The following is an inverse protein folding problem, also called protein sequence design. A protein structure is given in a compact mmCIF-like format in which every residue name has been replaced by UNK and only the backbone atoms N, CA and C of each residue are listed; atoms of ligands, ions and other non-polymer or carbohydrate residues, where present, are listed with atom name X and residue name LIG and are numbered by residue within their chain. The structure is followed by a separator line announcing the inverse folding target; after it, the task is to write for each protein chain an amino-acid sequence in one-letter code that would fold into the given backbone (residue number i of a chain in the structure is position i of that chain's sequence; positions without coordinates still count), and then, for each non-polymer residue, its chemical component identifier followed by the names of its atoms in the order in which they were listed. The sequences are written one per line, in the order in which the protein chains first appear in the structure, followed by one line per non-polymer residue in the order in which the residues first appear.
data_IF_417465794007
#
_entry.id   IF_417465794007
#
_cell.length_a   1.000
_cell.length_b   1.000
_cell.length_c   1.000
_cell.angle_alpha   90.00
_cell.angle_beta   90.00
_cell.angle_gamma   90.00
#
_symmetry.space_group_name_H-M   'P 1'
#
loop_
_entity.id
_entity.type
_entity.pdbx_description
1 polymer ?
#
# COMPACT_ATOMS: atom_id res chain seq x y z
N UNK A 1 -15.01 -16.50 -18.30
CA UNK A 1 -14.16 -16.17 -17.13
C UNK A 1 -13.50 -14.88 -17.62
N UNK A 2 -13.34 -13.59 -16.90
CA UNK A 2 -12.64 -12.67 -17.22
C UNK A 2 -11.09 -13.14 -16.56
N UNK A 3 -10.40 -13.34 -17.01
CA UNK A 3 -8.74 -13.09 -16.26
C UNK A 3 -7.45 -12.12 -16.60
N UNK A 4 -7.24 -11.25 -15.56
CA UNK A 4 -6.39 -10.53 -15.76
C UNK A 4 -5.29 -11.19 -16.21
N UNK A 5 -4.09 -10.49 -17.13
CA UNK A 5 -3.26 -11.07 -17.84
C UNK A 5 -1.56 -9.82 -17.69
N UNK A 6 -1.50 -9.84 -16.48
CA UNK A 6 0.07 -9.05 -16.24
C UNK A 6 1.13 -9.83 -16.82
N UNK A 7 0.99 -10.60 -17.70
CA UNK A 7 2.38 -11.09 -18.19
C UNK A 7 3.16 -9.96 -18.94
N UNK A 8 4.41 -10.27 -18.97
CA UNK A 8 5.44 -9.14 -19.49
C UNK A 8 5.03 -7.72 -18.75
N UNK A 9 4.65 -7.89 -18.00
CA UNK A 9 4.57 -6.21 -16.91
C UNK A 9 5.78 -6.52 -15.77
N UNK A 10 6.09 -5.54 -15.53
CA UNK A 10 6.93 -5.30 -13.89
C UNK A 10 6.57 -4.07 -13.07
N UNK A 11 6.32 -5.17 -12.12
CA UNK A 11 5.51 -4.47 -11.01
C UNK A 11 6.74 -4.36 -9.70
N UNK A 12 6.93 -3.22 -9.23
CA UNK A 12 7.43 -2.87 -7.82
C UNK A 12 6.45 -2.41 -6.95
N UNK A 13 6.64 -3.17 -5.51
CA UNK A 13 6.07 -2.68 -4.70
C UNK A 13 7.29 -2.87 -3.29
N UNK A 14 7.15 -1.53 -3.11
CA UNK A 14 7.61 -0.89 -2.02
C UNK A 14 7.59 -1.36 -0.30
N UNK A 15 7.70 -1.92 0.48
CA UNK A 15 7.70 -3.14 1.41
C UNK A 15 7.15 -4.17 1.25
N UNK A 16 6.98 -5.03 0.49
CA UNK A 16 6.92 -5.89 0.17
C UNK A 16 6.47 -7.52 0.66
N UNK A 17 6.90 -7.31 1.44
CA UNK A 17 7.95 -8.94 2.25
C UNK A 17 6.68 -9.54 3.05
N UNK A 18 5.76 -8.36 3.41
CA UNK A 18 4.27 -8.74 4.09
C UNK A 18 3.71 -7.82 4.36
N UNK A 19 2.62 -8.32 5.32
CA UNK A 19 1.05 -7.88 4.61
C UNK A 19 0.30 -7.23 3.59
N UNK A 20 0.04 -5.95 3.88
CA UNK A 20 -0.56 -5.54 2.35
C UNK A 20 0.49 -5.68 0.92
N UNK A 21 1.79 -5.51 1.29
CA UNK A 21 2.73 -5.08 0.19
C UNK A 21 3.16 -6.65 -0.67
N UNK A 22 2.92 -7.51 0.20
CA UNK A 22 3.05 -9.08 0.41
C UNK A 22 2.09 -9.64 -0.50
N UNK A 23 0.73 -9.52 -0.20
CA UNK A 23 -0.20 -10.07 -0.91
C UNK A 23 -0.67 -9.24 -2.37
N UNK A 24 -0.15 -8.09 -2.18
CA UNK A 24 -0.13 -7.48 -3.62
C UNK A 24 0.76 -7.87 -4.47
N UNK A 25 2.07 -8.36 -4.03
CA UNK A 25 2.58 -8.75 -4.90
C UNK A 25 2.61 -10.00 -5.42
N UNK A 26 1.78 -11.12 -4.33
CA UNK A 26 1.43 -12.19 -4.87
C UNK A 26 0.09 -12.02 -6.16
N UNK A 27 -0.93 -10.93 -5.79
CA UNK A 27 -1.76 -10.67 -6.44
C UNK A 27 -1.53 -10.62 -7.79
N UNK A 28 -0.25 -9.44 -8.40
CA UNK A 28 0.68 -9.07 -9.66
C UNK A 28 1.05 -10.91 -9.89
N UNK A 29 1.59 -11.38 -9.41
CA UNK A 29 2.66 -12.74 -9.76
C UNK A 29 1.70 -13.51 -10.03
N UNK A 30 0.26 -13.83 -9.32
CA UNK A 30 -0.87 -14.72 -9.72
C UNK A 30 -1.24 -14.43 -11.28
N UNK A 31 -1.33 -13.06 -11.89
CA UNK A 31 -1.70 -12.67 -12.56
C UNK A 31 -0.28 -12.69 -13.86
N UNK A 32 1.00 -13.56 -13.35
CA UNK A 32 1.89 -13.74 -14.57
C UNK A 32 2.79 -12.17 -14.28
N UNK A 33 2.54 -11.15 -13.86
CA UNK A 33 3.83 -10.03 -14.18
C UNK A 33 4.98 -10.52 -13.25
N UNK A 34 6.05 -10.19 -13.51
CA UNK A 34 7.62 -10.06 -12.90
C UNK A 34 7.29 -9.13 -12.13
N UNK A 35 7.48 -9.42 -10.34
CA UNK A 35 7.61 -8.69 -8.98
C UNK A 35 8.53 -8.34 -9.03
N UNK A 36 8.48 -7.10 -8.41
CA UNK A 36 9.90 -6.79 -7.70
C UNK A 36 9.52 -6.39 -5.98
N UNK A 37 10.11 -7.58 -4.96
CA UNK A 37 9.72 -6.76 -4.09
C UNK A 37 10.95 -5.88 -2.84
N UNK A 38 10.41 -4.94 -2.44
CA UNK A 38 11.68 -4.41 -1.19
C UNK A 38 11.08 -4.38 -0.35
N UNK A 39 12.51 -4.73 0.71
CA UNK A 39 12.48 -4.67 1.96
C UNK A 39 13.61 -3.79 2.52
N UNK A 40 13.69 -3.93 3.81
CA UNK A 40 14.62 -2.80 5.16
C UNK A 40 14.94 -3.80 5.98
N UNK A 41 13.77 -3.58 7.00
CA UNK A 41 14.49 -4.34 8.00
C UNK A 41 12.95 -5.77 8.08
N UNK A 42 13.75 -6.63 9.16
CA UNK A 42 12.66 -7.64 9.65
C UNK A 42 13.60 -9.06 8.76
N UNK A 43 12.53 -10.34 9.88
CA UNK A 43 13.34 -11.01 9.45
C UNK A 43 12.27 -11.93 8.49
N UNK A 44 11.53 -11.72 7.52
CA UNK A 44 10.98 -12.29 6.42
C UNK A 44 11.91 -13.31 6.18
N UNK A 45 11.06 -14.66 5.93
CA UNK A 45 11.66 -15.97 5.53
C UNK A 45 11.61 -15.94 3.52
N UNK A 46 12.85 -15.46 3.05
CA UNK A 46 12.89 -15.06 1.74
C UNK A 46 12.07 -16.44 0.69
N UNK A 47 12.64 -17.49 1.65
CA UNK A 47 12.15 -18.98 1.00
C UNK A 47 10.55 -19.17 0.91
N UNK A 48 10.25 -18.66 2.22
CA UNK A 48 8.42 -18.95 2.30
C UNK A 48 7.68 -18.01 1.21
N UNK A 49 8.35 -16.84 1.01
CA UNK A 49 8.41 -15.69 -0.16
C UNK A 49 7.69 -16.49 -1.16
N UNK A 50 9.18 -17.14 -1.91
CA UNK A 50 9.35 -17.87 -3.19
C UNK A 50 8.51 -19.15 -3.28
N UNK A 51 8.58 -19.85 -2.24
CA UNK A 51 7.21 -20.89 -2.37
C UNK A 51 6.27 -20.16 -2.39
N UNK A 52 5.49 -19.01 -1.82
CA UNK A 52 4.19 -18.21 -2.27
C UNK A 52 3.78 -18.64 -3.03
N UNK A 53 4.89 -17.63 -4.31
CA UNK A 53 5.14 -17.36 -5.71
C UNK A 53 4.44 -18.52 -6.29
N UNK A 54 5.23 -19.73 -6.01
CA UNK A 54 5.29 -20.68 -6.82
C UNK A 54 4.18 -21.82 -6.50
N UNK A 55 3.77 -21.73 -5.62
CA UNK A 55 2.16 -22.66 -5.21
C UNK A 55 1.32 -21.59 -6.38
N UNK A 56 1.10 -20.44 -6.37
CA UNK A 56 0.73 -20.04 -7.53
C UNK A 56 0.49 -20.08 -8.93
N UNK A 57 1.83 -20.79 -9.40
CA UNK A 57 2.51 -20.73 -10.61
C UNK A 57 3.12 -19.54 -10.80
N UNK A 58 3.51 -18.37 -10.40
CA UNK A 58 3.83 -17.18 -10.59
C UNK A 58 5.18 -17.15 -11.24
N UNK A 59 5.98 -15.99 -11.52
CA UNK A 59 7.34 -16.11 -12.02
C UNK A 59 8.16 -15.66 -10.56
N UNK A 60 9.03 -16.34 -10.10
CA UNK A 60 9.88 -16.14 -8.83
C UNK A 60 10.41 -14.24 -8.91
N UNK A 61 9.69 -14.28 -7.80
CA UNK A 61 9.89 -12.36 -7.44
C UNK A 61 11.56 -11.85 -6.97
N UNK A 62 11.71 -10.81 -7.54
CA UNK A 62 12.51 -10.37 -7.51
C UNK A 62 13.20 -9.75 -5.79
N UNK A 63 13.82 -10.08 -4.96
CA UNK A 63 13.39 -9.59 -3.78
C UNK A 63 14.79 -8.63 -3.47
N UNK A 64 15.12 -7.39 -3.16
CA UNK A 64 15.91 -6.37 -2.84
C UNK A 64 15.67 -5.36 -1.52
N UNK A 65 17.29 -5.69 -1.08
CA UNK A 65 16.83 -4.80 0.03
C UNK A 65 17.03 -3.20 0.02
N UNK A 66 16.36 -2.47 0.08
CA UNK A 66 16.29 -0.97 -0.29
C UNK A 66 15.60 -0.10 0.89
N UNK A 67 16.01 0.68 1.61
CA UNK A 67 15.53 1.70 2.20
C UNK A 67 14.83 3.03 1.48
N UNK A 68 13.73 2.99 1.68
CA UNK A 68 12.71 4.19 0.86
C UNK A 68 13.38 5.53 0.58
N UNK A 69 14.14 5.73 2.41
CA UNK A 69 14.41 7.42 2.60
C UNK A 69 15.92 8.34 2.40
N UNK A 70 17.10 6.34 1.07
CA UNK A 70 18.11 6.34 0.73
C UNK A 70 17.68 6.87 -0.99
N UNK A 71 18.09 7.35 -1.81
CA UNK A 71 18.51 7.40 -3.03
C UNK A 71 19.23 6.59 -3.54
N UNK A 72 20.01 6.44 -2.87
CA UNK A 72 21.46 5.57 -3.37
C UNK A 72 21.09 3.85 -3.33
N UNK A 73 19.95 3.71 -2.54
CA UNK A 73 19.60 2.12 -2.13
C UNK A 73 18.32 2.27 -3.06
N UNK A 74 17.82 3.57 -3.70
CA UNK A 74 16.66 3.45 -4.87
C UNK A 74 17.55 3.01 -6.27
N UNK A 75 18.58 3.45 -6.51
CA UNK A 75 19.54 3.75 -7.71
C UNK A 75 19.53 1.97 -7.45
N UNK A 76 20.30 1.73 -7.01
CA UNK A 76 20.97 0.06 -6.87
C UNK A 76 19.73 -0.63 -7.13
N UNK A 77 18.68 -0.72 -6.62
CA UNK A 77 17.57 -1.34 -6.72
C UNK A 77 16.98 -1.11 -8.32
N UNK A 78 16.82 -0.35 -9.07
CA UNK A 78 16.77 0.50 -10.22
C UNK A 78 17.25 -0.91 -11.26
N UNK A 79 18.69 -0.26 -11.07
CA UNK A 79 20.21 -1.09 -11.38
C UNK A 79 19.67 -2.69 -11.35
N UNK A 80 19.05 -3.32 -10.70
CA UNK A 80 18.44 -4.63 -10.01
C UNK A 80 17.65 -5.14 -11.30
N UNK A 81 16.39 -4.32 -11.26
CA UNK A 81 15.58 -4.16 -12.48
C UNK A 81 15.72 -4.09 -13.38
N UNK A 82 16.82 -3.60 -14.09
CA UNK A 82 17.33 -3.06 -15.10
C UNK A 82 18.25 -4.48 -15.95
N UNK A 83 18.68 -4.97 -15.04
CA UNK A 83 19.40 -6.56 -15.25
C UNK A 83 18.15 -7.89 -15.95
N UNK A 84 17.15 -7.18 -15.98
CA UNK A 84 16.02 -8.42 -16.27
C UNK A 84 15.09 -7.55 -16.80
N UNK A 85 14.47 -6.25 -16.68
CA UNK A 85 12.95 -5.54 -17.21
C UNK A 85 13.80 -4.33 -18.04
N UNK A 86 12.90 -3.94 -19.39
CA UNK A 86 13.34 -2.76 -19.98
C UNK A 86 12.66 -1.12 -19.21
N UNK A 87 12.21 -1.42 -17.59
CA UNK A 87 11.01 -0.05 -16.72
C UNK A 87 10.43 -0.95 -16.10
N UNK A 88 9.62 -0.02 -15.30
CA UNK A 88 8.85 -0.69 -14.42
C UNK A 88 7.39 -0.08 -14.77
N UNK A 89 6.29 -0.99 -14.77
CA UNK A 89 4.91 -0.65 -15.79
C UNK A 89 4.03 -0.47 -14.32
N UNK A 90 3.84 -0.77 -13.20
CA UNK A 90 3.40 -0.69 -12.13
C UNK A 90 4.60 -0.38 -10.75
N UNK A 91 4.08 0.64 -10.38
CA UNK A 91 4.96 1.26 -8.84
C UNK A 91 3.85 1.20 -7.90
N UNK A 92 3.71 0.85 -7.10
CA UNK A 92 3.41 0.35 -5.67
C UNK A 92 4.00 1.10 -4.64
N UNK A 93 3.86 2.23 -4.20
CA UNK A 93 4.19 3.22 -2.75
C UNK A 93 3.65 2.73 -1.80
N UNK A 94 3.92 1.55 -0.84
CA UNK A 94 2.84 1.05 0.04
C UNK A 94 3.89 1.30 1.77
N UNK A 95 5.03 1.56 1.31
CA UNK A 95 5.56 1.62 2.85
C UNK A 95 5.15 2.52 3.62
N UNK A 96 4.75 2.48 4.90
CA UNK A 96 4.67 3.54 5.92
C UNK A 96 5.53 3.10 7.13
N UNK A 97 6.15 4.68 7.60
CA UNK A 97 6.48 4.58 9.03
C UNK A 97 4.95 5.06 10.25
N UNK A 98 5.30 4.26 11.35
CA UNK A 98 3.96 4.47 11.57
C UNK A 98 4.58 5.13 13.44
N UNK A 99 4.27 5.84 13.75
CA UNK A 99 4.92 6.46 15.32
C UNK A 99 3.35 6.93 16.19
N UNK A 100 3.95 6.33 16.93
CA UNK A 100 2.78 6.65 18.00
C UNK A 100 2.18 8.52 18.50
N UNK A 101 1.53 8.78 18.57
CA UNK A 101 1.41 10.16 19.33
C UNK A 101 0.03 10.61 20.16
N UNK A 102 0.77 9.70 20.99
CA UNK A 102 -0.92 9.58 22.37
C UNK A 102 -1.31 11.07 22.46
N UNK A 103 0.17 12.02 22.83
CA UNK A 103 -0.26 13.17 23.43
C UNK A 103 0.20 14.61 22.36
N UNK A 104 -0.43 15.79 22.94
CA UNK A 104 0.24 16.80 21.82
C UNK A 104 1.53 16.88 22.66
N UNK A 105 2.24 16.60 23.76
CA UNK A 105 3.60 16.95 24.09
C UNK A 105 4.21 16.02 23.37
N UNK A 106 3.69 14.90 22.51
CA UNK A 106 5.05 13.70 22.15
C UNK A 106 5.03 14.42 20.67
N UNK A 107 4.27 15.17 19.97
CA UNK A 107 4.33 15.69 19.04
C UNK A 107 5.88 16.79 18.66
N UNK A 108 6.86 15.87 18.00
CA UNK A 108 7.83 16.30 17.75
C UNK A 108 8.01 16.58 16.10
N UNK A 109 8.92 17.98 15.47
CA UNK A 109 9.06 18.16 14.30
C UNK A 109 9.91 17.47 13.30
N UNK A 110 11.18 16.53 14.07
CA UNK A 110 12.18 15.67 13.58
C UNK A 110 11.41 13.67 12.94
N UNK A 111 10.19 13.44 14.29
CA UNK A 111 9.35 12.06 13.92
C UNK A 111 8.14 12.61 12.95
N UNK A 112 8.03 13.75 12.82
CA UNK A 112 6.70 13.89 11.44
C UNK A 112 7.54 13.97 10.42
N UNK A 113 8.87 14.60 10.42
CA UNK A 113 9.07 14.77 9.19
C UNK A 113 9.59 13.77 8.73
N UNK A 114 10.06 12.42 9.30
CA UNK A 114 10.24 11.39 9.22
C UNK A 114 9.37 10.35 9.29
N UNK A 115 8.19 10.78 9.15
CA UNK A 115 6.68 9.72 8.90
C UNK A 115 6.65 10.43 7.19
N UNK A 116 6.58 11.96 6.96
CA UNK A 116 7.01 12.36 5.84
C UNK A 116 7.98 11.44 4.69
N UNK A 117 8.83 11.78 5.00
CA UNK A 117 9.87 10.90 4.38
C UNK A 117 9.93 9.26 4.10
N UNK A 118 9.21 8.53 4.87
CA UNK A 118 8.71 7.02 4.61
C UNK A 118 7.56 6.89 3.95
N UNK A 119 6.49 7.53 4.39
CA UNK A 119 5.24 7.42 3.83
C UNK A 119 4.43 8.09 2.92
N UNK A 120 5.36 9.22 2.49
CA UNK A 120 4.63 10.34 1.65
C UNK A 120 5.64 10.23 0.16
N UNK A 121 6.94 10.40 0.47
CA UNK A 121 7.71 10.83 -0.14
C UNK A 121 8.46 9.91 -1.52
N UNK A 122 8.07 8.85 -0.83
CA UNK A 122 9.04 7.72 -1.96
C UNK A 122 8.01 7.73 -2.96
N UNK A 123 6.63 8.26 -3.01
CA UNK A 123 5.96 8.14 -4.47
C UNK A 123 6.13 9.09 -5.24
N UNK A 124 6.72 10.42 -4.76
CA UNK A 124 7.10 11.14 -5.62
C UNK A 124 8.60 10.61 -6.36
N UNK A 125 9.50 10.28 -5.50
CA UNK A 125 11.26 10.14 -5.72
C UNK A 125 11.21 9.07 -6.53
N UNK A 126 10.62 7.66 -6.27
CA UNK A 126 10.70 6.42 -7.10
C UNK A 126 9.97 6.95 -8.68
N UNK A 127 8.90 7.52 -8.41
CA UNK A 127 8.71 7.92 -9.93
C UNK A 127 8.98 8.21 -10.15
N UNK A 128 9.79 9.15 -10.18
CA UNK A 128 11.29 10.29 -11.20
C UNK A 128 12.44 9.88 -11.30
N UNK A 129 13.38 8.79 -10.72
CA UNK A 129 13.89 7.89 -10.73
C UNK A 129 13.93 6.83 -11.91
N UNK A 130 12.47 6.04 -11.77
CA UNK A 130 12.05 5.15 -12.54
C UNK A 130 12.18 5.87 -14.09
N UNK A 131 12.02 7.02 -14.31
CA UNK A 131 11.62 7.57 -15.50
C UNK A 131 12.90 8.28 -15.94
N UNK A 132 13.83 8.83 -14.69
CA UNK A 132 15.56 8.85 -15.29
C UNK A 132 15.96 7.62 -15.70
N UNK A 133 15.71 6.45 -14.78
CA UNK A 133 16.58 5.30 -15.31
C UNK A 133 16.18 4.40 -16.53
N UNK A 134 14.85 4.46 -16.82
CA UNK A 134 14.51 3.82 -17.90
C UNK A 134 13.96 4.63 -19.09
N UNK A 135 13.59 5.82 -18.80
CA UNK A 135 13.19 6.77 -20.18
C UNK A 135 12.12 6.72 -19.63
N UNK A 136 11.19 6.28 -18.95
CA UNK A 136 9.60 6.24 -19.22
C UNK A 136 9.09 6.26 -17.68
N UNK A 137 7.98 6.82 -17.62
CA UNK A 137 7.43 6.69 -16.25
C UNK A 137 6.48 5.27 -16.46
N UNK A 138 6.29 4.89 -14.70
CA UNK A 138 5.37 3.38 -14.65
C UNK A 138 3.72 4.44 -15.74
N UNK A 139 3.07 2.84 -15.81
CA UNK A 139 1.72 3.29 -16.67
C UNK A 139 0.95 3.30 -15.41
N UNK A 140 1.13 2.68 -14.72
CA UNK A 140 0.13 2.77 -13.12
C UNK A 140 1.19 2.84 -11.79
N UNK A 141 0.99 4.11 -11.19
CA UNK A 141 1.61 4.65 -9.66
C UNK A 141 0.15 4.28 -9.01
N UNK A 142 0.35 3.28 -7.74
CA UNK A 142 -0.46 3.68 -6.84
C UNK A 142 0.27 3.80 -5.42
N UNK A 143 -0.29 4.38 -5.03
CA UNK A 143 0.03 4.49 -3.16
C UNK A 143 -1.14 3.75 -2.51
N UNK A 144 -0.45 3.10 -1.24
CA UNK A 144 -1.51 2.89 -0.25
C UNK A 144 -1.71 4.12 0.76
N UNK A 145 -3.12 4.38 1.38
CA UNK A 145 -3.45 5.42 1.91
C UNK A 145 -4.30 4.35 3.61
N UNK A 146 -5.04 5.43 3.96
CA UNK A 146 -5.42 4.86 5.49
C UNK A 146 -6.41 6.09 5.49
N UNK A 147 -7.88 5.55 5.90
CA UNK A 147 -8.75 6.45 6.23
C UNK A 147 -8.72 7.61 7.29
N UNK A 148 -7.47 6.92 8.11
CA UNK A 148 -7.11 7.87 9.73
C UNK A 148 -7.24 9.40 9.34
N UNK A 149 -6.71 9.81 7.84
CA UNK A 149 -6.88 11.51 7.94
C UNK A 149 -8.21 12.33 7.68
N UNK A 150 -9.68 10.90 7.67
CA UNK A 150 -10.70 11.40 8.02
C UNK A 150 -11.53 10.96 8.81
N UNK A 151 -10.87 9.95 9.71
CA UNK A 151 -11.17 9.57 10.47
C UNK A 151 -10.39 9.27 11.80
N UNK A 152 -10.53 10.03 13.48
CA UNK A 152 -10.13 9.90 14.11
C UNK A 152 -9.33 8.63 14.85
N UNK A 153 -7.75 8.21 14.76
CA UNK A 153 -7.67 7.17 15.12
C UNK A 153 -6.57 7.16 16.59
N UNK A 154 -6.86 6.93 17.49
CA UNK A 154 -5.92 6.91 18.46
C UNK A 154 -4.42 7.06 18.63
N UNK A 155 -3.93 8.20 18.79
CA UNK A 155 -2.20 8.47 18.49
C UNK A 155 -1.63 8.30 17.16
N UNK A 156 -2.29 7.80 16.23
CA UNK A 156 -2.28 7.90 14.93
C UNK A 156 -1.55 9.03 14.23
N UNK A 157 -1.83 10.46 14.49
CA UNK A 157 -2.17 11.66 14.20
C UNK A 157 -0.95 11.95 12.85
N UNK A 158 0.28 11.41 13.18
CA UNK A 158 1.46 11.67 11.92
C UNK A 158 1.34 10.72 11.17
N UNK A 159 0.43 9.63 10.99
CA UNK A 159 0.23 8.50 10.03
C UNK A 159 -0.88 9.46 9.15
N UNK A 160 -1.70 10.05 9.69
CA UNK A 160 -3.05 10.56 9.18
C UNK A 160 -2.29 11.77 8.19
N UNK A 161 -1.74 12.58 9.25
CA UNK A 161 -1.34 13.75 7.88
C UNK A 161 -0.48 12.98 6.87
N UNK A 162 0.23 13.07 7.18
CA UNK A 162 1.29 11.79 6.18
C UNK A 162 0.56 10.95 4.52
N UNK A 163 -0.37 11.00 5.26
CA UNK A 163 -1.35 10.00 3.98
C UNK A 163 -1.96 11.17 3.35
N UNK A 164 -2.77 11.97 4.13
CA UNK A 164 -3.52 13.39 3.32
C UNK A 164 -2.61 13.97 2.53
N UNK A 165 -1.07 13.95 3.12
CA UNK A 165 0.04 14.91 1.70
C UNK A 165 0.27 14.51 0.94
N UNK A 166 0.13 12.37 1.21
CA UNK A 166 0.40 11.56 0.23
C UNK A 166 -0.75 11.66 -0.90
N UNK A 167 -2.17 11.80 -0.85
CA UNK A 167 -3.61 11.47 -1.59
C UNK A 167 -3.64 13.38 -2.25
N UNK A 168 -3.09 14.19 -1.62
CA UNK A 168 -2.58 15.26 -2.43
C UNK A 168 -1.73 15.34 -3.82
N UNK A 169 -0.36 14.92 -3.22
CA UNK A 169 0.71 14.45 -4.35
C UNK A 169 0.39 13.83 -5.69
N UNK A 170 -0.52 12.39 -4.74
CA UNK A 170 -1.16 11.93 -5.92
C UNK A 170 -1.83 12.41 -6.90
N UNK A 171 -2.71 13.67 -6.82
CA UNK A 171 -3.86 14.34 -7.35
C UNK A 171 -2.95 14.79 -8.43
N UNK A 172 -1.85 15.57 -8.10
CA UNK A 172 -1.02 16.98 -8.66
C UNK A 172 -0.41 15.67 -8.97
N UNK A 173 0.13 14.67 -9.28
CA UNK A 173 1.10 14.35 -10.01
C UNK A 173 0.20 13.28 -11.18
N UNK A 174 -1.01 13.24 -11.18
CA UNK A 174 -2.19 12.46 -11.96
C UNK A 174 -2.05 13.72 -13.28
N UNK A 175 -1.95 14.92 -12.69
CA UNK A 175 -2.05 16.21 -13.90
C UNK A 175 -0.97 15.59 -14.24
N UNK A 176 0.33 15.67 -13.71
CA UNK A 176 1.49 16.41 -14.21
C UNK A 176 2.03 15.00 -15.42
N UNK A 177 1.34 13.68 -15.24
CA UNK A 177 1.63 12.90 -15.88
C UNK A 177 0.92 12.38 -16.62
N UNK A 178 -0.17 13.45 -17.14
CA UNK A 178 -1.53 12.42 -17.65
C UNK A 178 -1.41 12.87 -19.13
N UNK A 179 -0.13 13.47 -19.84
CA UNK A 179 0.34 13.46 -21.00
C UNK A 179 0.85 12.27 -21.66
N UNK A 180 2.25 11.83 -20.24
CA UNK A 180 2.74 10.71 -20.58
C UNK A 180 1.88 9.45 -20.34
N UNK A 181 0.74 9.36 -20.13
CA UNK A 181 -0.20 8.22 -20.06
C UNK A 181 -0.51 7.44 -18.42
N UNK A 182 0.89 8.37 -17.91
CA UNK A 182 0.59 7.05 -16.40
C UNK A 182 -0.58 7.71 -15.94
N UNK A 183 -1.19 6.82 -15.21
CA UNK A 183 -2.50 6.60 -13.85
C UNK A 183 -2.13 6.71 -12.85
N UNK A 184 -2.47 7.90 -11.91
CA UNK A 184 -1.75 7.97 -10.34
C UNK A 184 -2.97 7.45 -9.72
N UNK A 185 -3.12 6.79 -8.90
CA UNK A 185 -4.61 6.81 -7.95
C UNK A 185 -3.58 6.20 -6.65
N UNK A 186 -4.83 6.23 -5.26
CA UNK A 186 -4.32 6.36 -4.39
C UNK A 186 -5.93 4.79 -3.71
N UNK A 187 -5.38 4.17 -3.12
CA UNK A 187 -6.36 3.10 -2.64
C UNK A 187 -6.31 3.50 -0.95
N UNK A 188 -6.96 3.74 -0.48
CA UNK A 188 -7.30 4.00 1.00
C UNK A 188 -7.94 2.66 1.81
N UNK A 189 -7.30 2.24 2.40
CA UNK A 189 -7.82 1.37 3.12
C UNK A 189 -8.27 1.23 4.42
N UNK A 190 -9.39 0.64 4.71
CA UNK A 190 -9.84 0.29 6.29
C UNK A 190 -9.22 -0.21 7.27
N UNK A 191 -9.92 -0.99 8.33
CA UNK A 191 -8.77 -2.08 8.68
C UNK A 191 -8.16 -3.57 8.35
N UNK A 192 -7.23 -3.50 8.22
CA UNK A 192 -6.45 -5.22 7.43
C UNK A 192 -5.82 -5.40 8.46
N UNK A 193 -6.19 -6.71 8.33
CA UNK A 193 -5.43 -7.88 9.37
C UNK A 193 -4.46 -8.00 9.16
N UNK A 194 -2.96 -6.96 9.92
CA UNK A 194 -1.79 -7.66 9.62
C UNK A 194 -1.18 -7.13 10.66
N UNK A 195 0.17 -7.48 11.25
CA UNK A 195 1.17 -7.44 12.27
C UNK A 195 0.78 -5.77 12.19
N UNK A 196 1.44 -4.89 11.20
CA UNK A 196 1.72 -3.17 11.46
C UNK A 196 -0.16 -3.04 12.48
N UNK A 197 -1.37 -3.43 11.57
CA UNK A 197 -2.35 -3.21 12.80
C UNK A 197 -2.60 -3.41 14.23
N UNK A 198 -2.07 -4.69 14.43
CA UNK A 198 -1.79 -5.45 15.27
C UNK A 198 -0.88 -4.57 16.44
N UNK A 199 0.21 -3.89 15.95
CA UNK A 199 1.46 -3.76 16.67
C UNK A 199 1.02 -1.72 16.91
N UNK A 200 -0.27 -1.44 16.23
CA UNK A 200 -0.66 0.25 16.29
C UNK A 200 -1.68 0.20 17.40
N UNK A 201 -3.01 -0.79 17.38
CA UNK A 201 -3.58 -0.82 18.14
C UNK A 201 -4.25 -2.19 19.24
N UNK A 202 -3.19 -2.92 18.87
CA UNK A 202 -3.18 -4.56 20.03
C UNK A 202 -3.75 -5.53 19.42
N UNK A 203 -3.42 -6.53 20.00
CA UNK A 203 -3.71 -8.39 19.63
C UNK A 203 -4.87 -8.42 19.93
N UNK A 204 -5.87 -8.02 20.95
CA UNK A 204 -7.00 -8.25 21.40
C UNK A 204 -8.24 -7.34 20.28
N UNK A 205 -7.64 -6.83 19.48
CA UNK A 205 -9.14 -6.18 18.78
C UNK A 205 -10.43 -7.06 17.92
N UNK A 206 -9.73 -8.47 17.33
CA UNK A 206 -10.49 -8.89 17.12
C UNK A 206 -11.92 -9.97 18.05
N UNK A 207 -10.87 -9.64 19.35
CA UNK A 207 -12.04 -9.99 20.57
C UNK A 207 -12.89 -8.85 20.96
N UNK A 208 -12.24 -7.78 20.69
CA UNK A 208 -13.05 -6.92 20.89
C UNK A 208 -14.38 -6.82 19.94
N UNK A 209 -14.19 -6.82 18.56
CA UNK A 209 -15.29 -7.14 17.51
C UNK A 209 -16.36 -8.00 17.61
N UNK A 210 -15.81 -9.06 18.10
CA UNK A 210 -16.84 -10.46 18.77
C UNK A 210 -17.57 -10.07 19.70
N UNK A 211 -17.12 -9.19 20.59
CA UNK A 211 -17.69 -8.77 21.45
C UNK A 211 -18.95 -7.85 21.29
N UNK A 212 -18.54 -7.04 20.25
CA UNK A 212 -19.57 -5.82 19.79
C UNK A 212 -20.58 -6.54 18.14
N UNK A 213 -20.12 -7.37 18.39
CA UNK A 213 -21.08 -8.48 17.35
C UNK A 213 -20.76 -7.91 15.72
N UNK A 214 -19.29 -7.02 15.71
CA UNK A 214 -19.00 -6.82 14.45
C UNK A 214 -18.27 -7.24 13.93
N UNK A 215 -18.29 -8.66 14.40
CA UNK A 215 -17.72 -9.71 13.50
C UNK A 215 -16.27 -9.54 12.62
N UNK A 216 -15.66 -10.81 12.11
CA UNK A 216 -14.33 -10.97 10.88
C UNK A 216 -14.71 -10.00 9.83
N UNK A 217 -15.44 -9.51 9.56
CA UNK A 217 -16.53 -9.27 7.94
C UNK A 217 -16.56 -8.14 7.73
N UNK A 218 -16.02 -7.10 9.24
CA UNK A 218 -15.41 -5.65 9.32
C UNK A 218 -13.96 -5.38 8.94
N UNK A 219 -13.38 -6.60 9.18
CA UNK A 219 -11.41 -6.82 8.69
C UNK A 219 -11.72 -7.28 7.00
N UNK A 220 -10.36 -6.07 6.23
CA UNK A 220 -9.73 -6.80 5.20
C UNK A 220 -8.75 -7.58 5.77
N UNK A 221 -8.55 -8.45 4.21
CA UNK A 221 -7.87 -9.51 4.33
C UNK A 221 -6.43 -8.98 3.48
N UNK A 222 -5.62 -9.04 3.89
CA UNK A 222 -4.42 -8.42 3.01
C UNK A 222 -4.67 -8.74 1.33
N UNK A 223 -5.50 -10.38 1.18
CA UNK A 223 -5.53 -10.07 -0.05
C UNK A 223 -6.61 -9.57 -0.98
N UNK A 224 -6.98 -9.17 0.05
CA UNK A 224 -8.38 -7.96 -0.49
C UNK A 224 -7.44 -6.60 -0.77
N UNK A 225 -6.84 -6.49 -0.59
CA UNK A 225 -5.98 -5.34 -0.64
C UNK A 225 -5.34 -5.49 -1.82
N UNK A 226 -4.75 -6.39 -2.20
CA UNK A 226 -3.64 -7.21 -3.45
C UNK A 226 -4.50 -6.80 -4.36
N UNK A 227 -5.86 -7.24 -4.48
CA UNK A 227 -6.76 -7.81 -5.60
C UNK A 227 -7.17 -6.22 -6.06
N UNK A 228 -7.59 -5.20 -4.85
CA UNK A 228 -8.06 -4.07 -5.45
C UNK A 228 -6.99 -3.22 -6.22
N UNK A 229 -5.41 -3.20 -5.67
CA UNK A 229 -4.55 -2.62 -6.25
C UNK A 229 -4.37 -3.27 -7.58
N UNK A 230 -4.34 -4.62 -7.60
CA UNK A 230 -4.24 -5.71 -9.18
C UNK A 230 -5.62 -4.97 -10.14
N UNK A 231 -6.70 -4.44 -10.00
CA UNK A 231 -8.15 -4.31 -10.56
C UNK A 231 -7.55 -3.02 -10.93
N UNK A 232 -7.24 -2.00 -10.37
CA UNK A 232 -6.84 -0.60 -10.47
C UNK A 232 -6.02 -0.58 -11.74
N UNK A 233 -5.05 -1.41 -11.95
CA UNK A 233 -3.91 -1.35 -12.57
C UNK A 233 -4.18 -2.59 -13.70
N UNK A 234 -5.40 -2.85 -14.21
CA UNK A 234 -5.47 -4.29 -14.96
C UNK A 234 -6.02 -3.48 -16.42
N UNK A 235 -5.63 -2.23 -16.66
CA UNK A 235 -6.66 -1.65 -17.94
C UNK A 235 -7.70 -1.27 -17.76
N UNK A 236 -8.68 -2.12 -17.32
CA UNK A 236 -9.67 -1.83 -16.87
C UNK A 236 -10.57 -0.64 -16.46
N UNK A 237 -9.64 0.27 -15.72
CA UNK A 237 -10.33 1.49 -14.88
C UNK A 237 -9.38 1.76 -15.51
N UNK A 238 -8.74 2.09 -16.33
CA UNK A 238 -7.75 3.31 -17.19
C UNK A 238 -8.69 4.57 -17.09
N UNK A 239 -9.70 4.97 -16.96
CA UNK A 239 -10.36 6.42 -17.35
C UNK A 239 -10.29 7.05 -15.81
N UNK A 240 -10.04 6.04 -14.37
CA UNK A 240 -9.90 6.45 -13.04
C UNK A 240 -8.22 6.98 -13.47
N UNK A 241 -7.55 8.25 -13.08
CA UNK A 241 -6.75 8.70 -12.53
C UNK A 241 -6.70 9.98 -11.62
N UNK A 242 -5.81 10.28 -10.52
CA UNK A 242 -6.03 11.08 -9.29
C UNK A 242 -7.17 10.74 -8.29
N UNK A 243 -7.64 9.83 -8.21
CA UNK A 243 -8.36 9.13 -7.58
C UNK A 243 -7.86 8.74 -6.08
N UNK A 244 -8.66 9.28 -4.61
CA UNK A 244 -8.44 8.44 -3.99
C UNK A 244 -9.92 7.32 -3.63
N UNK A 245 -9.08 6.67 -3.75
CA UNK A 245 -10.70 5.11 -3.37
C UNK A 245 -10.82 4.13 -2.22
N UNK A 246 -11.72 4.56 -1.56
CA UNK A 246 -11.54 3.61 0.11
C UNK A 246 -12.38 2.32 -0.42
N UNK A 247 -11.54 1.69 0.44
CA UNK A 247 -12.21 -0.16 0.44
C UNK A 247 -11.67 -0.39 1.85
N UNK A 248 -12.96 -0.91 2.82
CA UNK A 248 -13.23 -0.80 3.92
C UNK A 248 -14.51 -2.08 4.36
N UNK A 249 -14.75 -2.31 3.26
CA UNK A 249 -16.36 -3.17 3.08
C UNK A 249 -17.78 -2.53 3.90
N UNK A 250 -17.64 -1.28 3.51
CA UNK A 250 -18.61 -0.32 3.70
C UNK A 250 -18.52 0.58 5.68
N UNK A 251 -17.55 -0.09 6.48
CA UNK A 251 -17.57 0.30 7.62
C UNK A 251 -17.84 1.52 8.12
N UNK A 252 -16.81 2.33 7.22
CA UNK A 252 -16.91 3.79 7.56
C UNK A 252 -17.80 4.37 7.72
N UNK A 253 -19.03 3.69 6.78
CA UNK A 253 -20.61 4.52 7.00
C UNK A 253 -20.90 3.88 7.96
N UNK A 254 -20.82 2.79 7.96
CA UNK A 254 -21.76 1.93 9.58
C UNK A 254 -21.37 2.33 11.00
N UNK A 255 -20.10 2.60 11.08
CA UNK A 255 -19.59 3.16 12.33
C UNK A 255 -19.90 4.28 13.03
N UNK A 256 -21.22 4.21 13.49
CA UNK A 256 -22.20 5.59 13.66
C UNK A 256 -22.55 5.40 15.39
N UNK A 257 -22.74 6.36 16.02
CA UNK A 257 -23.32 6.15 17.26
C UNK A 257 -24.80 5.92 17.12
N UNK A 258 -25.19 5.83 16.19
CA UNK A 258 -26.70 5.17 16.44
C UNK A 258 -27.08 3.48 16.10
N UNK A 259 -25.94 3.28 15.19
CA UNK A 259 -25.90 1.82 15.50
C UNK A 259 -25.21 1.41 16.58
N UNK A 260 -24.48 2.27 17.57
CA UNK A 260 -23.75 1.49 18.92
C UNK A 260 -25.14 1.76 19.87
N UNK A 261 -25.70 2.51 19.79
CA UNK A 261 -27.09 2.95 20.41
C UNK A 261 -28.19 1.64 20.20
N UNK A 262 -28.47 1.16 18.86
CA UNK A 262 -29.09 0.00 18.87
C UNK A 262 -28.56 -1.08 19.21
N UNK A 263 -27.86 -1.56 19.78
CA UNK A 263 -26.65 -2.49 20.03
C UNK A 263 -26.73 -2.44 21.42
N UNK A 264 -26.42 -1.64 21.83
CA UNK A 264 -26.52 -1.25 23.39
C UNK A 264 -27.86 -1.67 23.78
N UNK A 265 -29.54 -1.10 23.09
CA UNK A 265 -30.33 -1.75 23.37
C UNK A 265 -30.88 -3.48 23.58
N UNK A 266 -29.96 -4.14 22.52
CA UNK A 266 -30.08 -5.28 22.13
C UNK A 266 -29.33 -6.50 23.27
N UNK A 267 -28.39 -5.98 23.89
CA UNK A 267 -27.90 -6.45 25.38
C UNK A 267 -28.75 -6.46 26.46
#
# INVERSE_FOLDING_TARGET
MFTLNMKDKTVLVTGGTRGIGLATGLSFGGAGAKVVLTYKWGSCDMDEIRRSFAELGAPEPLLVEADVSYADDTERLLDEIAKTSDGVDVFVSNVAFAQRTPELKDYKKRSFFKTLEYSTWPMVEYTQMIKERFGRYPSYVVAVSSDGDERHYPAYDFVAASKGVLETFARYLAVHLQDEGTRVNVVRFGMVKTESFEQMFGERFTDFLDEEGLGDQSFLEPGDCGKAILALCSGLLDAMTGQVITVDRGLAFQDNLLMRYQRWQER
#
